data_IF_576272083192
#
_entry.id   IF_576272083192
#
_cell.length_a   1.000
_cell.length_b   1.000
_cell.length_c   1.000
_cell.angle_alpha   90.00
_cell.angle_beta   90.00
_cell.angle_gamma   90.00
#
_symmetry.space_group_name_H-M   'P 1'
#
loop_
_entity.id
_entity.type
_entity.pdbx_description
1 polymer ?
#
# COMPACT_ATOMS: atom_id res chain seq x y z
N UNK A 1 51.59 -31.22 30.91
CA UNK A 1 51.06 -31.65 29.82
C UNK A 1 49.79 -31.30 29.21
N UNK A 2 49.40 -30.09 29.04
CA UNK A 2 48.07 -29.87 28.96
C UNK A 2 47.41 -29.62 27.45
N UNK A 3 46.07 -30.14 27.18
CA UNK A 3 46.26 -30.39 25.56
C UNK A 3 45.46 -28.63 25.58
N UNK A 4 45.83 -27.81 24.35
CA UNK A 4 45.28 -26.60 24.04
C UNK A 4 43.86 -27.20 23.84
N UNK A 5 42.65 -26.72 24.05
CA UNK A 5 41.38 -26.63 23.97
C UNK A 5 41.62 -25.68 22.23
N UNK A 6 41.05 -26.68 21.69
CA UNK A 6 40.40 -26.09 20.50
C UNK A 6 39.17 -25.07 20.43
N UNK A 7 39.28 -23.81 19.79
CA UNK A 7 38.16 -23.30 19.64
C UNK A 7 36.98 -23.29 18.46
N UNK A 8 36.02 -23.55 18.81
CA UNK A 8 34.70 -24.20 17.86
C UNK A 8 33.99 -22.79 17.44
N UNK A 9 33.77 -23.42 15.83
CA UNK A 9 32.57 -23.18 15.68
C UNK A 9 31.86 -21.74 15.36
N UNK A 10 32.68 -20.47 14.68
CA UNK A 10 32.54 -19.56 14.04
C UNK A 10 32.05 -19.26 12.59
N UNK A 11 33.30 -19.65 12.14
CA UNK A 11 33.67 -19.84 10.74
C UNK A 11 32.36 -20.38 9.78
N UNK A 12 31.77 -21.45 9.91
CA UNK A 12 30.59 -22.13 9.22
C UNK A 12 29.67 -21.63 9.20
N UNK A 13 29.05 -21.04 9.71
CA UNK A 13 27.70 -19.93 10.06
C UNK A 13 28.00 -18.94 9.01
N UNK A 14 29.59 -18.16 9.18
CA UNK A 14 29.53 -17.29 7.90
C UNK A 14 29.60 -18.09 6.44
N UNK A 15 30.39 -18.83 6.34
CA UNK A 15 29.91 -19.86 5.39
C UNK A 15 29.05 -20.21 4.63
N UNK A 16 28.01 -20.50 5.54
CA UNK A 16 26.93 -20.93 5.30
C UNK A 16 26.04 -19.77 4.60
N UNK A 17 26.39 -18.57 5.72
CA UNK A 17 25.18 -17.19 4.90
C UNK A 17 26.12 -17.03 3.48
N UNK A 18 27.05 -16.73 3.50
CA UNK A 18 27.80 -16.83 2.22
C UNK A 18 26.78 -17.61 0.89
N UNK A 19 27.35 -18.61 1.40
CA UNK A 19 26.52 -19.36 -0.01
C UNK A 19 25.22 -19.51 0.08
N UNK A 20 24.04 -18.79 1.01
CA UNK A 20 22.98 -18.68 0.82
C UNK A 20 22.80 -17.22 -0.09
N UNK A 21 23.74 -16.39 0.14
CA UNK A 21 23.80 -15.10 -0.60
C UNK A 21 23.77 -15.36 -1.88
N UNK A 22 24.96 -16.01 -2.02
CA UNK A 22 24.69 -16.51 -3.65
C UNK A 22 24.19 -17.31 -4.06
N UNK A 23 23.42 -18.14 -3.65
CA UNK A 23 22.21 -19.00 -4.36
C UNK A 23 20.98 -18.19 -4.50
N UNK A 24 20.77 -17.32 -3.66
CA UNK A 24 20.02 -16.22 -3.88
C UNK A 24 20.19 -15.40 -5.04
N UNK A 25 21.43 -14.58 -4.84
CA UNK A 25 21.50 -13.83 -6.32
C UNK A 25 21.93 -14.68 -7.45
N UNK A 26 22.04 -16.03 -7.80
CA UNK A 26 22.03 -16.43 -8.60
C UNK A 26 20.56 -16.86 -9.51
N UNK A 27 19.59 -17.15 -8.15
CA UNK A 27 18.05 -17.36 -8.15
C UNK A 27 17.14 -15.85 -8.55
N UNK A 28 17.85 -14.63 -8.43
CA UNK A 28 17.56 -13.72 -9.41
C UNK A 28 18.07 -13.14 -10.28
N UNK A 29 19.31 -13.77 -10.62
CA UNK A 29 20.14 -13.14 -11.98
C UNK A 29 19.05 -14.63 -12.84
N UNK A 30 18.61 -15.22 -12.93
CA UNK A 30 17.67 -16.20 -13.81
C UNK A 30 16.77 -15.92 -13.81
N UNK A 31 15.98 -15.56 -12.63
CA UNK A 31 14.51 -14.30 -12.65
C UNK A 31 14.85 -13.48 -14.02
N UNK A 32 16.04 -12.73 -13.65
CA UNK A 32 16.30 -11.76 -14.64
C UNK A 32 16.65 -12.49 -15.96
N UNK A 33 17.49 -13.34 -16.31
CA UNK A 33 17.35 -13.93 -17.53
C UNK A 33 16.15 -14.69 -18.39
N UNK A 34 15.20 -14.54 -17.35
CA UNK A 34 13.84 -15.07 -17.89
C UNK A 34 13.05 -13.99 -18.56
N UNK A 35 13.38 -12.75 -17.73
CA UNK A 35 12.68 -11.67 -18.07
C UNK A 35 13.26 -11.06 -19.92
N UNK A 36 14.75 -11.05 -19.75
CA UNK A 36 15.07 -10.65 -20.92
C UNK A 36 14.73 -11.48 -22.33
N UNK A 37 14.46 -12.97 -21.91
CA UNK A 37 14.47 -13.89 -22.60
C UNK A 37 12.94 -13.52 -23.25
N UNK A 38 12.17 -13.31 -22.22
CA UNK A 38 10.69 -13.12 -22.84
C UNK A 38 10.54 -11.72 -23.71
N UNK A 39 11.68 -10.70 -23.34
CA UNK A 39 11.81 -9.37 -24.43
C UNK A 39 12.19 -9.91 -25.69
N UNK A 40 13.17 -10.96 -25.67
CA UNK A 40 13.98 -11.26 -27.23
C UNK A 40 13.13 -11.98 -27.66
N UNK A 41 12.12 -12.81 -27.66
CA UNK A 41 10.85 -13.71 -27.84
C UNK A 41 9.97 -12.53 -28.62
N UNK A 42 9.44 -11.79 -27.76
CA UNK A 42 8.62 -10.40 -27.98
C UNK A 42 9.15 -9.37 -29.37
N UNK A 43 10.24 -9.39 -29.28
CA UNK A 43 11.11 -8.95 -30.55
C UNK A 43 10.86 -9.31 -31.60
N UNK A 44 11.09 -10.39 -31.52
CA UNK A 44 11.70 -11.97 -32.92
C UNK A 44 9.75 -11.88 -33.33
N UNK A 45 8.66 -11.99 -32.38
CA UNK A 45 7.44 -11.89 -32.84
C UNK A 45 7.02 -11.01 -33.54
N UNK A 46 7.26 -9.86 -33.09
CA UNK A 46 7.19 -8.37 -34.05
C UNK A 46 7.34 -8.59 -35.24
N UNK A 47 8.65 -8.80 -35.47
CA UNK A 47 9.33 -9.27 -37.10
C UNK A 47 8.79 -9.80 -37.76
N UNK A 48 8.39 -11.12 -37.70
CA UNK A 48 7.58 -12.02 -38.13
C UNK A 48 6.15 -11.75 -38.83
N UNK A 49 5.95 -11.81 -40.09
CA UNK A 49 4.53 -11.43 -40.96
C UNK A 49 4.01 -12.94 -40.49
N UNK A 50 3.33 -13.06 -39.26
CA UNK A 50 2.39 -13.56 -38.46
C UNK A 50 0.44 -13.96 -39.13
N UNK A 51 -0.19 -14.40 -39.82
CA UNK A 51 -1.33 -15.32 -40.48
C UNK A 51 -2.55 -14.86 -39.25
N UNK A 52 -3.35 -14.72 -39.12
CA UNK A 52 -4.20 -14.72 -38.16
C UNK A 52 -4.56 -15.74 -36.83
N UNK A 53 -4.56 -17.07 -37.75
CA UNK A 53 -4.24 -18.67 -37.43
C UNK A 53 -2.91 -18.52 -36.47
N UNK A 54 -2.13 -18.63 -36.27
CA UNK A 54 -1.45 -18.27 -35.91
C UNK A 54 -0.77 -17.66 -34.68
N UNK A 55 -1.93 -16.61 -35.00
CA UNK A 55 -1.61 -15.43 -33.71
C UNK A 55 -2.67 -16.33 -32.55
N UNK A 56 -3.64 -16.95 -33.26
CA UNK A 56 -4.86 -17.15 -32.54
C UNK A 56 -4.26 -18.53 -31.40
N UNK A 57 -3.70 -19.32 -32.36
CA UNK A 57 -2.84 -20.39 -31.39
C UNK A 57 -1.87 -20.46 -30.38
N UNK A 58 -1.50 -18.86 -30.69
CA UNK A 58 -0.05 -18.38 -29.76
C UNK A 58 -1.04 -18.12 -28.23
N UNK A 59 -1.80 -17.22 -28.74
CA UNK A 59 -2.90 -16.36 -27.73
C UNK A 59 -3.37 -17.95 -26.56
N UNK A 60 -3.83 -19.32 -27.32
CA UNK A 60 -4.55 -20.10 -26.43
C UNK A 60 -3.40 -20.48 -25.30
N UNK A 61 -2.00 -21.34 -26.36
CA UNK A 61 -0.83 -21.85 -25.61
C UNK A 61 -0.32 -20.52 -24.60
N UNK A 62 -0.22 -19.11 -24.15
CA UNK A 62 0.25 -18.18 -23.65
C UNK A 62 -1.01 -18.23 -22.66
N UNK A 63 -2.35 -18.22 -22.66
CA UNK A 63 -3.18 -18.25 -21.60
C UNK A 63 -3.63 -16.82 -20.92
N UNK A 64 -4.93 -16.26 -20.94
CA UNK A 64 -5.48 -15.02 -20.71
C UNK A 64 -5.78 -14.72 -19.29
N UNK A 65 -4.81 -15.55 -18.31
CA UNK A 65 -5.03 -15.02 -17.09
C UNK A 65 -4.19 -13.33 -16.62
N UNK A 66 -5.23 -12.87 -16.57
CA UNK A 66 -5.11 -11.18 -16.11
C UNK A 66 -4.28 -11.02 -15.10
N UNK A 67 -2.78 -10.62 -15.77
CA UNK A 67 -1.86 -10.12 -14.73
C UNK A 67 -2.50 -8.44 -14.23
N UNK A 68 -2.98 -8.90 -12.65
CA UNK A 68 -3.13 -7.80 -12.47
C UNK A 68 -1.73 -6.52 -11.81
N UNK A 69 -1.47 -5.65 -12.92
CA UNK A 69 -0.12 -4.82 -12.54
C UNK A 69 -0.74 -3.65 -11.93
N UNK A 70 -0.80 -3.93 -10.56
CA UNK A 70 -1.08 -2.56 -9.61
C UNK A 70 0.08 -2.09 -9.77
N UNK A 71 -0.30 -0.45 -10.29
CA UNK A 71 0.04 0.55 -10.60
C UNK A 71 0.40 1.21 -9.03
N UNK A 72 1.86 0.52 -9.02
CA UNK A 72 2.80 1.28 -8.06
C UNK A 72 3.19 2.21 -8.69
N UNK A 73 2.36 3.08 -7.84
CA UNK A 73 3.12 5.02 -7.96
C UNK A 73 4.67 5.03 -7.18
N UNK A 74 5.65 5.14 -8.53
CA UNK A 74 6.82 5.43 -7.86
C UNK A 74 7.41 6.42 -7.47
N UNK A 75 7.60 6.22 -6.04
CA UNK A 75 8.01 6.97 -4.67
C UNK A 75 9.61 7.10 -5.29
N UNK A 76 9.65 8.44 -5.50
CA UNK A 76 11.33 8.67 -5.33
C UNK A 76 11.86 7.87 -4.15
N UNK A 77 12.89 6.99 -4.49
CA UNK A 77 13.88 6.49 -3.88
C UNK A 77 15.12 7.09 -3.18
N UNK A 78 14.78 7.78 -2.04
CA UNK A 78 15.81 8.59 -1.18
C UNK A 78 15.97 7.97 0.24
N UNK A 79 16.34 6.18 0.41
CA UNK A 79 16.73 5.91 1.54
C UNK A 79 16.04 5.25 2.65
N UNK A 80 15.83 4.03 3.33
CA UNK A 80 15.00 3.25 4.59
C UNK A 80 13.74 3.25 3.52
N UNK A 81 13.59 1.66 3.11
CA UNK A 81 12.32 1.14 2.66
C UNK A 81 11.33 -0.04 4.66
N UNK A 82 11.86 0.78 5.45
CA UNK A 82 10.76 0.43 6.57
C UNK A 82 9.28 0.96 6.34
N UNK A 83 8.38 0.51 6.28
CA UNK A 83 6.75 0.91 6.50
C UNK A 83 7.31 1.60 7.76
N UNK A 84 7.18 3.13 8.21
CA UNK A 84 7.15 3.44 9.64
C UNK A 84 5.75 3.30 9.80
N UNK A 85 5.94 2.18 10.73
CA UNK A 85 4.08 2.18 11.37
C UNK A 85 4.51 3.02 12.25
N UNK A 86 3.63 4.21 11.97
CA UNK A 86 3.38 5.15 12.76
C UNK A 86 3.44 4.83 14.15
N UNK A 87 4.21 4.82 15.03
CA UNK A 87 4.37 5.05 16.53
C UNK A 87 3.51 5.63 17.23
N UNK A 88 2.38 4.84 17.77
CA UNK A 88 1.03 5.97 17.64
C UNK A 88 1.53 5.58 19.55
N UNK A 89 2.00 6.67 19.98
CA UNK A 89 1.76 7.04 21.57
C UNK A 89 0.73 6.57 22.22
N UNK A 90 0.80 6.40 22.90
CA UNK A 90 -0.51 5.38 23.83
C UNK A 90 -1.09 6.99 23.92
N UNK A 91 -2.25 7.49 23.94
CA UNK A 91 -3.19 8.37 23.91
C UNK A 91 -3.58 8.25 25.21
N UNK A 92 -2.89 9.78 26.13
CA UNK A 92 -4.15 9.69 27.52
C UNK A 92 -5.49 9.58 27.46
N UNK A 93 -6.13 8.53 28.33
CA UNK A 93 -7.51 8.65 28.50
C UNK A 93 -8.30 9.56 28.88
N UNK A 94 -7.68 10.58 29.31
CA UNK A 94 -8.29 12.00 29.05
C UNK A 94 -8.27 12.93 28.04
N UNK A 95 -7.50 12.66 27.41
CA UNK A 95 -7.08 13.93 26.05
C UNK A 95 -8.60 14.15 25.30
N UNK A 96 -8.80 14.91 25.07
CA UNK A 96 -10.07 14.85 23.82
C UNK A 96 -9.91 14.27 22.67
N UNK A 97 -10.86 13.50 22.44
CA UNK A 97 -10.62 12.91 21.35
C UNK A 97 -10.79 14.16 19.62
N UNK A 98 -9.70 14.10 19.04
CA UNK A 98 -9.47 14.73 17.58
C UNK A 98 -11.00 14.93 16.76
N UNK A 99 -11.25 16.59 16.77
CA UNK A 99 -12.19 16.52 15.71
C UNK A 99 -12.59 15.79 14.95
N UNK A 100 -13.24 15.30 14.35
CA UNK A 100 -13.61 14.60 12.58
C UNK A 100 -13.41 15.71 11.19
N UNK A 101 -12.44 15.55 10.75
CA UNK A 101 -12.67 16.01 9.41
C UNK A 101 -13.92 16.36 8.79
N UNK A 102 -13.90 17.54 8.20
CA UNK A 102 -15.44 17.49 7.10
C UNK A 102 -15.54 15.76 6.50
N UNK A 103 -14.58 15.53 5.85
CA UNK A 103 -15.13 14.72 4.90
C UNK A 103 -15.16 12.81 5.62
N UNK A 104 -14.85 13.20 7.42
CA UNK A 104 -15.19 11.72 7.63
C UNK A 104 -16.59 11.91 8.57
N UNK A 105 -16.79 12.88 8.45
CA UNK A 105 -18.76 13.68 9.13
C UNK A 105 -19.47 13.33 7.88
N UNK A 106 -19.31 13.92 6.83
CA UNK A 106 -20.05 13.27 5.56
C UNK A 106 -19.77 11.78 5.02
N UNK A 107 -18.44 11.22 5.53
CA UNK A 107 -18.57 9.67 5.15
C UNK A 107 -19.73 9.02 5.83
N UNK A 108 -20.08 9.13 7.62
CA UNK A 108 -20.42 8.99 8.26
C UNK A 108 -22.25 8.70 8.12
N UNK A 109 -22.61 10.20 7.56
CA UNK A 109 -23.86 10.55 7.07
C UNK A 109 -24.55 9.19 5.68
N UNK A 110 -23.37 9.14 5.04
CA UNK A 110 -23.57 8.67 3.23
C UNK A 110 -23.13 7.26 3.55
N UNK A 111 -22.47 6.90 4.38
CA UNK A 111 -22.31 5.49 4.71
C UNK A 111 -23.34 4.58 5.29
N UNK A 112 -23.85 5.45 6.78
CA UNK A 112 -25.19 5.15 7.45
C UNK A 112 -26.53 5.24 6.46
N UNK A 113 -26.82 6.09 5.36
CA UNK A 113 -27.85 5.68 4.36
C UNK A 113 -27.86 4.52 3.14
N UNK A 114 -26.17 4.16 2.59
CA UNK A 114 -26.05 3.16 1.88
C UNK A 114 -26.36 1.91 2.59
N UNK A 115 -25.68 2.00 3.59
CA UNK A 115 -25.59 0.66 4.68
C UNK A 115 -27.46 0.40 4.87
N UNK A 116 -28.43 1.07 4.90
CA UNK A 116 -29.61 0.81 5.10
C UNK A 116 -30.46 0.19 3.63
N UNK A 117 -29.79 1.07 2.56
CA UNK A 117 -29.99 0.81 1.30
C UNK A 117 -29.76 -0.32 0.84
N UNK A 118 -28.20 -0.97 1.21
CA UNK A 118 -27.81 -1.96 0.50
C UNK A 118 -27.18 -2.91 2.03
N UNK A 119 -27.81 -3.60 3.02
CA UNK A 119 -27.43 -4.13 3.88
C UNK A 119 -25.81 -5.39 3.26
N UNK A 120 -26.21 -5.66 2.52
CA UNK A 120 -25.24 -6.54 1.67
C UNK A 120 -24.10 -6.63 1.48
N UNK A 121 -24.28 -5.18 1.17
CA UNK A 121 -22.36 -4.78 0.39
C UNK A 121 -21.42 -4.72 1.80
N UNK A 122 -20.29 -4.62 1.11
CA UNK A 122 -19.07 -4.95 1.84
C UNK A 122 -18.73 -3.13 2.15
N UNK A 123 -18.25 -2.94 3.27
CA UNK A 123 -18.01 -1.59 3.48
C UNK A 123 -17.08 -1.11 2.35
N UNK A 124 -15.99 -1.69 2.30
CA UNK A 124 -15.13 -1.30 1.08
C UNK A 124 -15.29 -0.92 -0.29
N UNK A 125 -16.71 -1.49 -0.44
CA UNK A 125 -17.19 -0.79 -2.18
C UNK A 125 -18.25 0.34 -1.25
N UNK A 126 -19.13 0.85 -0.52
CA UNK A 126 -19.68 2.08 0.07
C UNK A 126 -18.28 3.30 0.32
N UNK A 127 -17.23 2.31 0.76
CA UNK A 127 -15.79 3.49 1.44
C UNK A 127 -15.71 4.18 -0.47
N UNK A 128 -15.34 3.51 -1.20
CA UNK A 128 -15.05 3.87 -2.33
C UNK A 128 -15.69 4.69 -3.69
N UNK A 129 -17.11 4.15 -2.70
CA UNK A 129 -18.29 5.09 -3.59
C UNK A 129 -18.62 6.49 -3.00
N UNK A 130 -18.49 6.52 -1.84
CA UNK A 130 -18.51 7.63 -0.93
C UNK A 130 -17.27 8.77 -1.43
N UNK A 131 -16.45 8.06 -1.52
CA UNK A 131 -14.99 9.00 -2.14
C UNK A 131 -14.93 9.73 -3.14
N UNK A 132 -15.12 8.76 -4.19
CA UNK A 132 -15.65 9.20 -5.92
C UNK A 132 -16.87 10.30 -5.23
N UNK A 133 -17.75 10.11 -5.08
CA UNK A 133 -18.58 11.06 -4.68
C UNK A 133 -18.50 12.69 -3.96
N UNK A 134 -17.61 12.14 -3.21
CA UNK A 134 -16.94 13.13 -2.55
C UNK A 134 -15.72 14.18 -3.63
N UNK A 135 -14.83 13.56 -4.28
CA UNK A 135 -14.13 14.07 -5.14
C UNK A 135 -15.26 14.82 -6.24
N UNK A 136 -15.75 14.64 -6.26
CA UNK A 136 -17.23 15.07 -7.58
C UNK A 136 -17.89 16.31 -6.75
N UNK A 137 -18.23 16.29 -5.54
CA UNK A 137 -18.62 17.33 -5.28
C UNK A 137 -17.84 19.13 -4.94
N UNK A 138 -18.58 19.40 -5.33
CA UNK A 138 -17.62 21.34 -5.53
C UNK A 138 -17.88 21.79 -4.47
N UNK A 139 -16.45 22.51 -4.04
CA UNK A 139 -16.19 23.24 -2.88
C UNK A 139 -16.97 23.96 -1.95
N UNK A 140 -18.05 24.35 -2.44
CA UNK A 140 -19.28 24.90 -2.13
C UNK A 140 -20.33 23.96 -0.79
N UNK A 141 -20.34 22.57 -1.78
CA UNK A 141 -20.78 21.24 -1.10
C UNK A 141 -20.25 21.06 -0.04
N UNK A 142 -18.73 21.02 -0.03
CA UNK A 142 -17.97 20.10 0.76
C UNK A 142 -17.50 21.38 1.88
N UNK A 143 -18.18 22.66 1.66
CA UNK A 143 -18.36 24.03 2.95
C UNK A 143 -19.42 23.93 3.43
N UNK A 144 -20.37 23.39 2.90
CA UNK A 144 -21.75 23.17 3.85
C UNK A 144 -22.07 21.81 4.11
N UNK A 145 -20.49 21.03 4.18
CA UNK A 145 -20.50 19.66 5.17
C UNK A 145 -19.58 19.87 6.30
N UNK A 146 -19.15 20.98 6.42
CA UNK A 146 -17.85 21.82 7.11
C UNK A 146 -18.88 23.08 8.68
N UNK A 147 -20.17 22.67 8.60
CA UNK A 147 -20.64 23.73 9.78
C UNK A 147 -20.37 22.57 10.93
N UNK A 148 -19.58 23.16 11.97
CA UNK A 148 -19.54 22.86 13.24
C UNK A 148 -18.59 22.49 14.00
N UNK A 149 -17.13 22.74 13.27
CA UNK A 149 -15.96 22.54 14.43
C UNK A 149 -14.89 23.23 14.35
N UNK A 150 -14.79 24.49 13.70
CA UNK A 150 -14.55 25.73 14.02
C UNK A 150 -14.61 26.11 15.54
N UNK A 151 -16.02 26.08 16.02
CA UNK A 151 -15.68 26.76 17.18
C UNK A 151 -15.17 26.02 18.41
N UNK A 152 -14.69 24.55 18.46
CA UNK A 152 -14.30 24.01 19.47
C UNK A 152 -12.86 24.22 20.00
N UNK A 153 -12.17 24.39 18.85
CA UNK A 153 -10.92 24.68 18.90
C UNK A 153 -10.46 26.11 19.60
N UNK A 154 -11.26 26.87 19.67
CA UNK A 154 -11.06 28.11 20.36
C UNK A 154 -11.64 28.28 21.60
N UNK A 155 -12.36 27.20 21.85
CA UNK A 155 -13.09 27.37 23.46
C UNK A 155 -11.80 26.04 24.19
N UNK A 156 -11.82 25.18 23.19
CA UNK A 156 -10.59 24.46 24.06
C UNK A 156 -9.17 25.35 24.43
N UNK A 157 -9.07 26.10 23.51
CA UNK A 157 -7.34 27.19 23.82
C UNK A 157 -8.38 28.09 25.62
N UNK A 158 -9.30 28.60 24.99
CA UNK A 158 -9.68 29.34 26.35
C UNK A 158 -9.97 28.57 27.67
N UNK A 159 -10.49 27.62 27.50
CA UNK A 159 -10.41 26.69 29.10
C UNK A 159 -8.98 26.09 29.36
N UNK A 160 -8.05 25.81 28.77
CA UNK A 160 -6.84 25.49 29.01
C UNK A 160 -5.87 26.34 29.63
N UNK A 161 -6.87 27.74 29.44
CA UNK A 161 -6.03 29.62 29.91
C UNK A 161 -6.89 30.20 31.09
N UNK A 162 -7.52 29.22 31.37
CA UNK A 162 -8.67 29.64 32.73
C UNK A 162 -8.04 28.38 33.95
N UNK A 163 -7.06 27.61 33.70
CA UNK A 163 -6.77 26.38 34.65
C UNK A 163 -5.21 26.76 35.16
N UNK A 164 -4.92 27.86 34.25
CA UNK A 164 -3.34 28.21 34.67
C UNK A 164 -3.13 29.81 34.83
N UNK A 165 -4.00 29.96 35.52
CA UNK A 165 -3.76 31.60 36.77
C UNK A 165 -4.58 31.33 37.76
#
# INVERSE_FOLDING_TARGET
MAPKEAKPVLSDVDTSKKQLASRLSVAAQSMRQCATFVESVAQTVAKLPLDADSIEALQELLGDAPIKIGKRKARDDDGDGTKRKRVTKPKDPNAPKRPASAYILFQNEVRAKLKEQNPELPQSELLSLIGRRWTSMSQQEKEVSMPLFHIDNVLLCHVSLEIYI
#
